data_IF_612460448577
#
_entry.id   IF_612460448577
#
_cell.length_a   1.000
_cell.length_b   1.000
_cell.length_c   1.000
_cell.angle_alpha   90.00
_cell.angle_beta   90.00
_cell.angle_gamma   90.00
#
_symmetry.space_group_name_H-M   'P 1'
#
loop_
_entity.id
_entity.type
_entity.pdbx_description
1 polymer ?
#
# COMPACT_ATOMS: atom_id res chain seq x y z
N UNK A 1 3.14 20.36 -3.25
CA UNK A 1 3.53 19.16 -3.07
C UNK A 1 4.09 17.93 -3.88
N UNK A 2 5.17 17.46 -4.04
CA UNK A 2 5.99 16.39 -5.00
C UNK A 2 5.12 14.92 -4.36
N UNK A 3 3.85 14.64 -5.44
CA UNK A 3 3.32 13.32 -5.42
C UNK A 3 4.31 12.47 -4.87
N UNK A 4 5.42 11.79 -5.76
CA UNK A 4 6.12 10.90 -5.46
C UNK A 4 7.09 10.80 -4.20
N UNK A 5 7.63 12.02 -3.99
CA UNK A 5 8.19 12.24 -2.76
C UNK A 5 7.47 12.07 -1.55
N UNK A 6 6.06 12.52 -1.49
CA UNK A 6 5.46 12.22 -0.56
C UNK A 6 5.30 11.07 -0.49
N UNK A 7 4.97 10.02 -1.48
CA UNK A 7 4.69 8.55 -1.17
C UNK A 7 5.76 7.44 -0.70
N UNK A 8 7.46 8.25 -1.19
CA UNK A 8 8.28 7.56 -0.59
C UNK A 8 8.62 8.25 1.05
N UNK A 9 8.30 9.29 1.54
CA UNK A 9 8.63 9.93 2.75
C UNK A 9 7.64 9.61 3.95
N UNK A 10 6.40 9.12 3.50
CA UNK A 10 5.52 8.60 4.11
C UNK A 10 4.99 7.45 4.40
N UNK A 11 4.99 7.50 5.68
CA UNK A 11 5.14 5.71 6.49
C UNK A 11 3.85 5.47 7.32
N UNK A 12 2.77 6.05 6.86
CA UNK A 12 1.36 5.21 7.30
C UNK A 12 0.94 4.26 6.09
N UNK A 13 0.00 3.69 6.26
CA UNK A 13 -0.35 2.58 5.60
C UNK A 13 -1.02 3.55 4.18
N UNK A 14 -1.13 2.40 3.12
CA UNK A 14 -1.67 3.14 2.19
C UNK A 14 -3.09 1.89 2.41
N UNK A 15 -4.07 3.03 1.92
CA UNK A 15 -5.94 2.42 1.79
C UNK A 15 -5.78 2.27 0.30
N UNK A 16 -6.17 1.03 0.02
CA UNK A 16 -6.56 0.82 -1.07
C UNK A 16 -7.52 -0.05 -1.46
N UNK A 17 -8.41 0.46 -1.94
CA UNK A 17 -10.00 0.46 -2.83
C UNK A 17 -9.84 -1.04 -3.77
N UNK A 18 -10.45 -2.03 -3.29
CA UNK A 18 -10.82 -3.02 -4.55
C UNK A 18 -12.36 -2.87 -4.75
N UNK A 19 -12.13 -4.08 -5.75
CA UNK A 19 -14.06 -4.08 -6.01
C UNK A 19 -13.87 -5.79 -6.37
N UNK A 20 -15.06 -6.32 -5.38
CA UNK A 20 -15.46 -7.26 -4.78
C UNK A 20 -16.33 -8.06 -5.99
N UNK A 21 -16.51 -8.82 -5.74
CA UNK A 21 -17.16 -10.04 -7.19
C UNK A 21 -19.04 -9.04 -7.04
N UNK A 22 -19.68 -8.75 -6.23
CA UNK A 22 -20.79 -8.19 -6.01
C UNK A 22 -20.63 -6.95 -6.11
N UNK A 23 -19.70 -6.10 -6.44
CA UNK A 23 -19.78 -4.82 -7.06
C UNK A 23 -19.34 -3.74 -5.77
N UNK A 24 -19.51 -4.09 -4.50
CA UNK A 24 -18.49 -3.56 -3.65
C UNK A 24 -17.68 -3.24 -3.57
N UNK A 25 -17.24 -2.01 -2.83
CA UNK A 25 -15.60 -1.44 -2.94
C UNK A 25 -15.27 -2.43 -1.76
N UNK A 26 -14.09 -2.63 -1.52
CA UNK A 26 -13.47 -2.99 -0.06
C UNK A 26 -12.34 -2.38 0.19
N UNK A 27 -11.82 -1.13 1.02
CA UNK A 27 -10.75 -1.00 1.64
C UNK A 27 -10.01 -1.62 2.43
N UNK A 28 -8.89 -1.46 2.32
CA UNK A 28 -7.75 -2.45 3.18
C UNK A 28 -6.63 -1.40 3.31
N UNK A 29 -5.79 -1.96 4.03
CA UNK A 29 -4.93 -0.94 4.34
C UNK A 29 -2.87 -1.76 4.59
N UNK A 30 -2.60 -1.53 4.04
CA UNK A 30 -1.37 -2.08 3.64
C UNK A 30 0.05 -1.39 3.91
N UNK A 31 0.78 -2.60 4.30
CA UNK A 31 2.37 -1.61 4.39
C UNK A 31 2.47 -1.53 2.80
N UNK A 32 3.17 -0.41 2.05
CA UNK A 32 3.54 -0.13 1.25
C UNK A 32 5.38 0.70 1.25
N UNK A 33 5.75 0.35 -0.19
CA UNK A 33 7.09 1.09 -0.76
C UNK A 33 6.79 1.87 -2.41
N UNK A 34 7.44 2.52 -2.50
CA UNK A 34 7.44 3.30 -3.85
C UNK A 34 8.58 3.19 -4.33
N UNK A 35 8.35 2.83 -5.96
CA UNK A 35 9.78 2.97 -7.00
C UNK A 35 9.50 3.84 -7.95
N UNK A 36 9.50 4.77 -8.26
CA UNK A 36 9.48 5.84 -9.88
C UNK A 36 7.79 5.24 -9.89
N UNK A 37 7.02 5.00 -10.43
CA UNK A 37 5.47 5.32 -10.99
C UNK A 37 5.28 3.84 -10.39
N UNK A 38 5.61 3.06 -9.78
CA UNK A 38 4.98 1.74 -9.02
C UNK A 38 4.94 2.09 -7.63
N UNK A 39 3.90 1.01 -7.11
CA UNK A 39 3.68 1.22 -5.79
C UNK A 39 3.86 -0.56 -5.10
N UNK A 40 4.67 -0.93 -4.22
CA UNK A 40 4.96 -2.34 -3.84
C UNK A 40 4.27 -2.44 -2.81
N UNK A 41 2.79 -3.66 -2.78
CA UNK A 41 2.85 -4.29 -1.13
C UNK A 41 3.28 -5.67 -1.01
N UNK A 42 2.66 -6.21 -0.17
CA UNK A 42 2.87 -8.05 -0.08
C UNK A 42 1.48 -8.25 1.04
N UNK A 43 1.50 -9.40 0.33
CA UNK A 43 0.14 -9.73 1.27
C UNK A 43 0.09 -11.95 1.62
N UNK A 44 -0.26 -12.21 2.09
CA UNK A 44 -0.22 -13.60 2.28
C UNK A 44 -1.24 -14.50 1.29
N UNK A 45 -0.73 -15.56 0.33
CA UNK A 45 -1.87 -16.16 -0.40
C UNK A 45 -3.26 -16.16 -0.17
N UNK A 46 -3.37 -16.63 1.12
CA UNK A 46 -4.60 -16.26 1.63
C UNK A 46 -5.29 -15.60 1.91
N UNK A 47 -5.08 -14.77 1.76
CA UNK A 47 -5.73 -12.98 2.38
C UNK A 47 -6.91 -12.46 1.17
N UNK A 48 -8.04 -11.78 1.43
CA UNK A 48 -8.82 -11.87 0.58
C UNK A 48 -8.43 -10.79 -0.50
N UNK A 49 -7.46 -9.73 0.01
CA UNK A 49 -7.05 -9.01 -1.53
C UNK A 49 -6.73 -9.50 -2.27
N UNK A 50 -5.82 -10.66 -1.98
CA UNK A 50 -5.69 -11.72 -3.33
C UNK A 50 -5.91 -12.51 -4.08
N UNK A 51 -7.24 -12.47 -3.14
CA UNK A 51 -8.59 -13.27 -4.62
C UNK A 51 -9.14 -12.13 -5.26
N UNK A 52 -9.66 -10.67 -4.57
CA UNK A 52 -10.22 -10.11 -5.09
C UNK A 52 -9.43 -9.32 -6.23
N UNK A 53 -8.06 -9.11 -6.07
CA UNK A 53 -6.88 -8.25 -7.57
C UNK A 53 -7.27 -9.33 -8.44
N UNK A 54 -7.02 -10.69 -8.14
CA UNK A 54 -7.01 -11.95 -9.08
C UNK A 54 -7.92 -11.73 -10.03
N UNK A 55 -9.40 -11.19 -9.79
CA UNK A 55 -10.61 -11.12 -10.31
C UNK A 55 -10.75 -10.09 -11.30
N UNK A 56 -10.39 -8.94 -10.02
CA UNK A 56 -10.03 -7.67 -11.04
C UNK A 56 -9.31 -6.57 -10.24
N UNK A 57 -8.42 -6.11 -11.17
CA UNK A 57 -7.34 -5.42 -11.31
C UNK A 57 -7.22 -4.05 -10.74
N UNK A 58 -8.34 -3.85 -11.19
CA UNK A 58 -8.58 -1.95 -10.85
C UNK A 58 -9.07 -1.86 -9.54
N UNK A 59 -7.58 -0.45 -9.32
CA UNK A 59 -7.90 -0.30 -7.55
C UNK A 59 -7.73 1.13 -7.60
N UNK A 60 -7.93 1.44 -6.45
CA UNK A 60 -7.62 3.10 -5.99
C UNK A 60 -6.72 2.52 -4.96
N UNK A 61 -6.25 4.26 -4.32
CA UNK A 61 -5.24 4.05 -3.52
C UNK A 61 -5.41 5.62 -2.56
N UNK A 62 -5.48 5.55 -1.55
CA UNK A 62 -4.79 7.08 -0.70
C UNK A 62 -3.86 6.50 0.09
N UNK A 63 -2.85 7.88 0.36
CA UNK A 63 -1.93 7.46 1.81
C UNK A 63 -2.00 9.07 2.05
N UNK A 64 -2.04 9.08 3.32
CA UNK A 64 -2.56 10.78 4.03
C UNK A 64 -1.73 10.68 5.18
N UNK A 65 -1.64 11.45 5.88
CA UNK A 65 -1.20 11.83 6.94
C UNK A 65 -2.65 11.57 8.05
N UNK A 66 -2.04 11.24 9.05
CA UNK A 66 -3.54 11.03 9.86
C UNK A 66 -3.40 12.50 11.01
N UNK A 67 -2.85 13.44 11.16
CA UNK A 67 -3.19 14.51 12.03
C UNK A 67 -3.27 15.61 11.53
N UNK A 68 -4.48 16.39 11.27
CA UNK A 68 -4.11 17.48 10.77
C UNK A 68 -3.01 18.59 10.65
N UNK A 69 -2.50 19.62 9.91
CA UNK A 69 -3.67 19.75 8.21
C UNK A 69 -3.11 18.75 7.73
N UNK A 70 -4.83 17.87 7.33
CA UNK A 70 -4.48 17.08 6.42
C UNK A 70 -4.11 17.21 5.22
N UNK A 71 -3.57 16.40 4.91
CA UNK A 71 -3.00 16.53 2.99
C UNK A 71 -2.60 14.69 2.75
N UNK A 72 -2.36 14.59 1.19
CA UNK A 72 -2.34 13.33 1.18
C UNK A 72 -2.10 13.37 -0.94
N UNK A 73 -1.95 11.77 -0.68
CA UNK A 73 -1.69 11.65 -2.55
C UNK A 73 -3.29 10.40 -2.63
N UNK A 74 -3.90 10.55 -3.67
CA UNK A 74 -4.47 9.58 -4.32
C UNK A 74 -5.07 9.35 -5.50
N UNK A 75 -5.14 8.22 -6.07
CA UNK A 75 -4.98 7.56 -7.48
C UNK A 75 -5.59 6.23 -7.85
N UNK A 76 -5.62 6.22 -9.11
CA UNK A 76 -6.07 4.95 -9.84
C UNK A 76 -4.49 3.79 -10.38
N UNK A 77 -4.76 2.77 -10.00
CA UNK A 77 -3.97 1.81 -10.54
C UNK A 77 -4.65 0.52 -11.32
N UNK A 78 -3.65 -0.18 -12.13
CA UNK A 78 -3.72 -1.50 -11.77
C UNK A 78 -2.58 -2.68 -11.47
N UNK A 79 -3.46 -3.59 -10.67
CA UNK A 79 -2.67 -4.47 -9.80
C UNK A 79 -1.94 -5.67 -10.52
N UNK A 80 -0.77 -5.66 -10.19
CA UNK A 80 -0.26 -7.58 -10.73
C UNK A 80 0.36 -7.92 -9.48
N UNK A 81 -0.19 -9.19 -9.53
CA UNK A 81 0.34 -9.96 -8.22
C UNK A 81 1.62 -11.26 -8.73
N UNK A 82 2.45 -11.27 -8.17
CA UNK A 82 3.54 -11.91 -8.54
C UNK A 82 3.92 -12.80 -7.51
N UNK A 83 3.92 -13.64 -7.58
CA UNK A 83 4.34 -14.81 -6.08
C UNK A 83 5.77 -14.04 -5.54
N UNK A 84 6.03 -13.76 -4.37
CA UNK A 84 6.93 -12.97 -3.89
C UNK A 84 8.30 -13.79 -3.78
N UNK A 85 9.34 -13.71 -4.39
CA UNK A 85 10.39 -14.87 -4.34
C UNK A 85 11.09 -15.04 -2.74
N UNK A 86 10.88 -15.84 -2.33
CA UNK A 86 12.02 -16.12 -0.87
C UNK A 86 11.38 -14.63 0.12
N UNK A 87 10.21 -13.87 -0.25
CA UNK A 87 9.95 -12.74 1.05
C UNK A 87 10.67 -11.77 0.46
N UNK A 88 10.89 -11.29 -0.62
CA UNK A 88 11.88 -9.96 -0.93
C UNK A 88 11.35 -8.83 -0.69
N UNK A 89 9.82 -8.59 -1.60
CA UNK A 89 8.97 -7.75 -1.13
C UNK A 89 9.37 -6.98 0.32
N UNK A 90 8.40 -8.21 0.76
CA UNK A 90 8.06 -8.72 2.24
C UNK A 90 8.78 -8.17 3.31
N UNK A 91 10.03 -8.28 3.28
CA UNK A 91 11.49 -8.16 3.91
C UNK A 91 11.26 -6.88 3.90
N UNK A 92 11.69 -5.97 2.69
CA UNK A 92 11.57 -5.21 2.55
C UNK A 92 10.50 -3.97 3.22
N UNK A 93 9.73 -4.41 3.11
CA UNK A 93 8.59 -3.65 3.72
C UNK A 93 8.77 -3.93 5.38
N UNK A 94 8.85 -4.89 5.80
CA UNK A 94 9.51 -4.96 7.20
C UNK A 94 10.41 -4.03 7.78
N UNK A 95 11.58 -3.88 6.97
CA UNK A 95 12.96 -2.80 6.58
C UNK A 95 11.89 -1.81 7.22
N UNK A 96 11.42 -1.06 6.13
CA UNK A 96 10.52 -0.01 5.99
C UNK A 96 9.69 0.51 7.06
N UNK A 97 9.03 -0.57 8.10
CA UNK A 97 7.73 -0.31 9.15
C UNK A 97 8.09 -0.65 10.15
N UNK A 98 8.97 -1.73 10.44
CA UNK A 98 8.98 -2.36 11.65
C UNK A 98 11.07 -2.15 12.19
N UNK A 99 11.56 -2.65 11.21
CA UNK A 99 12.75 -2.52 11.15
C UNK A 99 13.33 -3.81 11.79
N UNK A 100 13.95 -3.62 12.52
CA UNK A 100 14.66 -4.36 13.96
C UNK A 100 13.88 -3.97 15.49
N UNK A 101 12.86 -3.33 15.43
CA UNK A 101 12.27 -2.72 16.77
C UNK A 101 11.45 -3.96 17.16
N UNK A 102 11.25 -5.29 16.28
CA UNK A 102 10.03 -6.00 16.80
C UNK A 102 10.59 -7.61 16.08
N UNK A 103 11.39 -8.27 16.69
CA UNK A 103 12.43 -9.86 15.74
C UNK A 103 11.29 -10.28 15.74
N UNK A 104 10.39 -10.58 17.14
CA UNK A 104 9.57 -11.67 16.79
C UNK A 104 8.59 -11.81 15.43
N UNK A 105 8.19 -10.71 15.85
CA UNK A 105 7.00 -10.45 14.58
C UNK A 105 7.74 -10.22 13.41
N UNK A 106 9.19 -9.79 12.80
CA UNK A 106 9.46 -10.03 11.98
C UNK A 106 9.81 -11.56 11.40
N UNK A 107 10.28 -12.33 12.46
CA UNK A 107 10.54 -13.63 12.28
C UNK A 107 9.82 -14.75 11.82
N UNK A 108 8.39 -14.30 12.69
CA UNK A 108 6.71 -14.65 12.25
C UNK A 108 6.47 -14.47 10.74
N UNK A 109 6.76 -13.59 10.86
CA UNK A 109 6.36 -13.24 9.09
C UNK A 109 6.88 -13.50 7.74
N UNK A 110 8.11 -14.01 8.22
CA UNK A 110 9.20 -14.20 7.07
C UNK A 110 9.30 -15.82 7.28
N UNK A 111 8.96 -16.13 8.36
CA UNK A 111 8.64 -18.05 7.92
C UNK A 111 7.40 -18.33 7.45
N UNK A 112 6.84 -17.65 7.32
CA UNK A 112 5.36 -17.92 6.32
C UNK A 112 5.68 -17.38 4.91
N UNK A 113 6.74 -16.46 4.64
CA UNK A 113 7.26 -15.93 2.76
C UNK A 113 6.73 -16.57 1.93
N UNK A 114 6.77 -18.29 1.81
CA UNK A 114 6.74 -18.88 0.72
C UNK A 114 5.70 -18.69 0.14
N UNK A 115 4.52 -18.48 0.95
CA UNK A 115 3.29 -18.24 0.83
C UNK A 115 2.95 -16.79 0.56
N UNK A 116 4.11 -16.00 0.41
CA UNK A 116 3.22 -14.25 -0.05
C UNK A 116 3.19 -14.00 -1.52
N UNK A 117 2.66 -13.25 -1.66
CA UNK A 117 2.58 -12.17 -2.93
C UNK A 117 2.80 -10.98 -2.67
N UNK A 118 3.71 -10.49 -3.87
CA UNK A 118 3.37 -8.86 -3.99
C UNK A 118 2.90 -8.84 -4.71
N UNK A 119 2.07 -7.68 -4.25
CA UNK A 119 1.44 -6.92 -5.02
C UNK A 119 1.90 -5.19 -6.04
N UNK A 120 2.34 -5.34 -6.93
CA UNK A 120 2.60 -4.36 -7.85
C UNK A 120 1.51 -3.29 -8.60
N UNK A 121 1.66 -2.23 -8.07
CA UNK A 121 0.19 -1.56 -8.37
C UNK A 121 0.85 -0.33 -9.66
N UNK A 122 0.76 -0.31 -10.97
CA UNK A 122 0.94 0.18 -11.51
C UNK A 122 -0.21 1.67 -11.78
N UNK A 123 0.67 3.03 -11.27
CA UNK A 123 0.27 3.94 -11.19
C UNK A 123 -0.42 4.78 -12.56
N UNK A 124 -1.64 5.00 -12.75
CA UNK A 124 -2.81 5.23 -14.21
C UNK A 124 -2.98 7.02 -13.36
N UNK A 125 -3.49 7.07 -12.55
CA UNK A 125 -3.65 9.07 -12.33
C UNK A 125 -2.80 9.23 -11.22
N UNK A 126 -2.54 10.11 -10.91
CA UNK A 126 -2.39 10.43 -9.07
C UNK A 126 -2.59 12.14 -9.31
N UNK A 127 -3.11 12.19 -7.64
CA UNK A 127 -3.41 13.47 -7.48
C UNK A 127 -3.29 13.76 -6.05
N UNK A 128 -2.67 14.79 -5.92
CA UNK A 128 -2.13 15.32 -4.34
C UNK A 128 -3.48 16.25 -3.72
N UNK A 129 -3.65 16.38 -2.71
CA UNK A 129 -4.42 17.18 -2.15
C UNK A 129 -4.05 17.88 -0.58
N UNK A 130 -4.39 18.61 -0.39
CA UNK A 130 -3.96 19.85 0.80
C UNK A 130 -4.80 20.28 1.41
N UNK A 131 -5.43 20.38 2.64
CA UNK A 131 -6.42 21.01 3.49
C UNK A 131 -5.35 21.88 4.57
N UNK A 132 -4.07 22.05 4.59
CA UNK A 132 -3.22 23.30 5.54
C UNK A 132 -4.28 24.46 5.17
N UNK A 133 -4.71 25.00 4.45
CA UNK A 133 -5.28 26.38 3.91
C UNK A 133 -6.53 26.49 4.68
N UNK A 134 -7.14 25.79 4.51
CA UNK A 134 -8.84 25.42 5.24
C UNK A 134 -8.27 25.36 7.08
N UNK A 135 -7.72 24.43 7.42
CA UNK A 135 -7.67 24.37 8.70
C UNK A 135 -6.36 25.00 9.58
N UNK A 136 -6.13 26.68 8.79
CA UNK A 136 -5.58 27.46 9.62
C UNK A 136 -6.31 28.73 10.38
N UNK A 137 -7.85 28.31 9.86
CA UNK A 137 -8.26 29.26 11.11
C UNK A 137 -8.29 29.07 12.60
N UNK A 138 -7.98 29.50 13.54
CA UNK A 138 -7.77 29.36 14.58
C UNK A 138 -9.42 29.35 15.36
#
# INVERSE_FOLDING_TARGET
MDAMTFLREQHSPIRLAVIDKDGFPIVCSLWFMSDGHKIFCASHASAKIIRVLRNNPHCAFEVSVNEPPYKGVRGKALATLEKDNKGYVLEQLINRYIGDSRPRLKSWLMSRCADEYAIHLSIKTLTTWDFSERMQSS
#
